data_IF_707008641156
#
_entry.id   IF_707008641156
#
_cell.length_a   1.000
_cell.length_b   1.000
_cell.length_c   1.000
_cell.angle_alpha   90.00
_cell.angle_beta   90.00
_cell.angle_gamma   90.00
#
_symmetry.space_group_name_H-M   'P 1'
#
loop_
_entity.id
_entity.type
_entity.pdbx_description
1 polymer ?
#
# COMPACT_ATOMS: atom_id res chain seq x y z
N UNK A 1 12.91 25.04 -13.57
CA UNK A 1 14.59 24.52 -13.63
C UNK A 1 14.61 23.62 -13.50
N UNK A 2 14.17 22.90 -11.82
CA UNK A 2 14.99 21.86 -10.85
C UNK A 2 13.90 20.56 -11.50
N UNK A 3 12.80 20.40 -12.05
CA UNK A 3 12.37 19.11 -12.24
C UNK A 3 13.32 18.99 -13.43
N UNK A 4 13.69 19.70 -14.24
CA UNK A 4 14.04 19.56 -15.83
C UNK A 4 15.51 18.67 -15.65
N UNK A 5 16.31 19.35 -14.77
CA UNK A 5 17.63 19.38 -14.24
C UNK A 5 17.54 17.75 -13.63
N UNK A 6 16.73 17.10 -12.86
CA UNK A 6 16.06 15.79 -11.92
C UNK A 6 16.09 15.00 -13.41
N UNK A 7 15.08 15.31 -14.25
CA UNK A 7 14.93 14.01 -15.42
C UNK A 7 16.34 13.81 -15.96
N UNK A 8 16.83 15.24 -16.39
CA UNK A 8 18.65 15.05 -17.38
C UNK A 8 19.26 13.82 -16.65
N UNK A 9 19.82 13.92 -14.96
CA UNK A 9 20.44 13.07 -14.21
C UNK A 9 19.51 11.80 -14.47
N UNK A 10 18.74 11.82 -14.06
CA UNK A 10 17.66 10.90 -14.17
C UNK A 10 17.94 10.05 -15.12
N UNK A 11 17.73 10.35 -16.04
CA UNK A 11 18.28 9.43 -17.86
C UNK A 11 19.62 9.21 -18.44
N UNK A 12 20.74 10.21 -17.32
CA UNK A 12 22.02 10.10 -17.76
C UNK A 12 22.47 8.56 -17.17
N UNK A 13 21.87 8.26 -15.43
CA UNK A 13 22.09 7.53 -14.73
C UNK A 13 21.61 5.91 -15.44
N UNK A 14 20.07 5.70 -15.74
CA UNK A 14 20.07 4.99 -16.35
C UNK A 14 20.66 4.74 -17.84
N UNK A 15 21.03 5.50 -18.50
CA UNK A 15 21.56 5.15 -19.70
C UNK A 15 22.86 4.64 -19.45
N UNK A 16 23.88 5.03 -18.49
CA UNK A 16 25.25 4.71 -17.89
C UNK A 16 25.07 3.54 -17.31
N UNK A 17 24.39 3.24 -16.40
CA UNK A 17 24.01 1.48 -16.01
C UNK A 17 23.52 0.50 -16.92
N UNK A 18 22.87 1.05 -18.20
CA UNK A 18 22.99 0.06 -19.23
C UNK A 18 23.94 0.12 -20.01
N UNK A 19 24.52 1.07 -20.07
CA UNK A 19 26.20 1.16 -20.99
C UNK A 19 27.24 -0.37 -19.80
N UNK A 20 26.87 -0.41 -19.29
CA UNK A 20 27.84 -1.50 -18.43
C UNK A 20 27.17 -2.84 -18.19
N UNK A 21 25.64 -3.07 -18.50
CA UNK A 21 25.19 -3.91 -19.17
C UNK A 21 23.46 -4.12 -18.02
N UNK A 22 23.66 -3.26 -16.77
CA UNK A 22 22.89 -3.54 -15.90
C UNK A 22 21.23 -3.04 -16.48
N UNK A 23 20.20 -4.24 -16.35
CA UNK A 23 18.96 -3.72 -16.87
C UNK A 23 17.90 -3.60 -15.80
N UNK A 24 17.20 -1.91 -16.17
CA UNK A 24 16.48 -1.27 -15.37
C UNK A 24 15.53 -1.68 -15.75
N UNK A 25 14.58 -2.16 -15.10
CA UNK A 25 13.10 -2.69 -14.81
C UNK A 25 12.15 -2.12 -14.32
N UNK A 26 12.76 -1.39 -13.43
CA UNK A 26 11.90 -0.24 -12.66
C UNK A 26 12.72 1.00 -11.65
N UNK A 27 12.27 2.16 -10.90
CA UNK A 27 12.38 3.23 -10.92
C UNK A 27 11.80 3.39 -9.05
N UNK A 28 12.37 3.28 -8.33
CA UNK A 28 11.43 3.76 -6.57
C UNK A 28 11.77 5.15 -6.64
N UNK A 29 10.50 5.93 -6.11
CA UNK A 29 10.91 6.88 -5.32
C UNK A 29 9.91 7.53 -4.29
N UNK A 30 10.24 8.52 -3.66
CA UNK A 30 9.68 9.20 -2.60
C UNK A 30 8.12 9.82 -3.12
N UNK A 31 6.51 10.05 -2.26
CA UNK A 31 5.72 10.95 -2.21
C UNK A 31 6.39 12.86 -2.90
N UNK A 32 7.49 13.07 -2.83
CA UNK A 32 8.05 14.64 -2.51
C UNK A 32 7.91 15.46 -3.75
N UNK A 33 7.34 16.53 -4.33
CA UNK A 33 7.16 17.12 -4.96
C UNK A 33 7.57 17.34 -6.04
N UNK A 34 9.08 17.66 -6.04
CA UNK A 34 9.84 17.27 -6.70
C UNK A 34 9.85 16.26 -8.03
N UNK A 35 10.06 14.72 -7.23
CA UNK A 35 9.69 13.88 -8.07
C UNK A 35 8.20 13.64 -8.53
N UNK A 36 7.48 13.65 -7.80
CA UNK A 36 6.28 14.03 -9.07
C UNK A 36 6.16 15.16 -10.07
N UNK A 37 7.44 16.03 -9.82
CA UNK A 37 7.41 16.94 -11.59
C UNK A 37 7.96 16.04 -12.13
N UNK A 38 9.40 15.07 -11.51
CA UNK A 38 9.90 13.98 -12.46
C UNK A 38 8.80 12.96 -13.38
N UNK A 39 8.34 12.53 -12.59
CA UNK A 39 6.74 11.71 -12.81
C UNK A 39 5.99 12.23 -14.70
N UNK A 40 5.72 13.46 -13.93
CA UNK A 40 4.61 14.39 -14.45
C UNK A 40 5.48 14.67 -16.08
N UNK A 41 6.73 14.58 -16.15
CA UNK A 41 7.72 15.46 -17.37
C UNK A 41 7.90 13.96 -17.88
N UNK A 42 8.09 12.88 -17.49
CA UNK A 42 8.28 11.28 -18.14
C UNK A 42 7.05 10.90 -18.49
N UNK A 43 5.74 11.37 -18.47
CA UNK A 43 4.69 11.25 -18.36
C UNK A 43 4.07 10.20 -18.30
N UNK A 44 4.18 10.38 -16.75
CA UNK A 44 3.76 8.83 -15.40
C UNK A 44 2.65 10.05 -14.75
N UNK A 45 1.55 8.55 -14.90
CA UNK A 45 0.44 9.61 -14.29
C UNK A 45 -0.33 8.25 -13.28
N UNK A 46 -1.00 8.71 -11.85
CA UNK A 46 -1.95 7.31 -10.97
C UNK A 46 -3.38 8.06 -11.25
N UNK A 47 -3.71 9.12 -12.24
CA UNK A 47 -5.09 9.34 -12.70
C UNK A 47 -6.01 8.53 -12.81
N UNK A 48 -7.20 8.18 -12.41
CA UNK A 48 -7.92 6.44 -12.41
C UNK A 48 -8.29 6.93 -14.16
N UNK A 49 -8.43 5.95 -14.53
CA UNK A 49 -8.86 5.63 -15.83
C UNK A 49 -7.52 5.98 -17.08
N UNK A 50 -6.48 6.98 -16.33
CA UNK A 50 -5.74 7.32 -17.08
C UNK A 50 -4.25 6.90 -16.59
N UNK A 51 -4.14 5.85 -15.35
CA UNK A 51 -2.86 5.54 -15.34
C UNK A 51 -1.84 5.24 -16.74
N UNK A 52 -0.50 5.56 -16.59
CA UNK A 52 0.21 5.18 -17.27
C UNK A 52 1.96 5.28 -15.84
N UNK A 53 1.90 4.03 -15.79
CA UNK A 53 2.58 3.62 -14.73
C UNK A 53 4.06 2.97 -15.24
N UNK A 54 4.46 3.21 -16.55
CA UNK A 54 5.66 3.20 -17.15
C UNK A 54 6.05 4.07 -17.93
N UNK A 55 7.39 4.36 -18.21
CA UNK A 55 8.08 5.29 -19.70
C UNK A 55 8.91 4.62 -20.67
N UNK A 56 9.10 5.04 -21.61
CA UNK A 56 9.58 3.82 -22.72
C UNK A 56 11.18 4.38 -22.57
N UNK A 57 12.24 3.40 -22.31
CA UNK A 57 13.34 3.29 -22.60
C UNK A 57 14.03 4.52 -23.60
N UNK A 58 15.20 5.22 -23.38
CA UNK A 58 15.42 6.27 -24.03
C UNK A 58 16.31 5.89 -25.17
N UNK A 59 17.38 4.41 -24.09
CA UNK A 59 17.73 3.77 -25.70
C UNK A 59 17.52 3.14 -26.67
N UNK A 60 16.46 2.22 -25.63
CA UNK A 60 15.92 0.67 -26.47
C UNK A 60 14.47 0.90 -26.65
N UNK A 61 13.56 0.97 -27.80
CA UNK A 61 12.68 0.95 -28.37
C UNK A 61 11.92 -0.32 -27.82
N UNK A 62 10.87 -0.13 -27.49
CA UNK A 62 9.70 -0.93 -26.76
C UNK A 62 9.76 -1.29 -25.26
N UNK A 63 11.12 -1.33 -24.85
CA UNK A 63 11.33 -1.74 -23.45
C UNK A 63 10.57 -0.37 -22.33
N UNK A 64 10.03 -1.15 -21.37
CA UNK A 64 9.53 -0.24 -20.37
C UNK A 64 10.22 -0.29 -18.68
N UNK A 65 10.37 1.03 -18.53
CA UNK A 65 11.05 1.28 -16.94
C UNK A 65 9.56 1.65 -16.54
N UNK A 66 9.24 0.78 -15.47
CA UNK A 66 7.68 0.88 -14.72
C UNK A 66 8.18 1.89 -13.52
N UNK A 67 7.56 2.82 -12.76
CA UNK A 67 7.63 3.71 -11.81
C UNK A 67 7.05 3.30 -10.39
N UNK A 68 7.34 3.49 -9.39
CA UNK A 68 6.98 2.97 -7.96
C UNK A 68 6.62 4.25 -6.94
N UNK A 69 6.19 4.24 -6.56
CA UNK A 69 6.24 5.14 -5.24
C UNK A 69 6.60 4.29 -4.28
N UNK A 70 7.42 4.89 -2.78
CA UNK A 70 7.36 3.71 -1.85
C UNK A 70 6.24 3.28 -0.94
N UNK A 71 5.84 1.84 -1.37
CA UNK A 71 4.91 1.11 -0.56
C UNK A 71 4.73 1.56 1.15
N UNK A 72 5.83 1.37 1.43
CA UNK A 72 5.86 1.81 2.80
C UNK A 72 5.59 3.84 3.36
N UNK A 73 5.94 4.19 2.65
CA UNK A 73 5.61 5.28 2.91
C UNK A 73 4.12 5.93 2.72
N UNK A 74 3.55 5.32 1.69
CA UNK A 74 2.12 4.80 0.76
C UNK A 74 1.38 4.97 2.05
N UNK A 75 1.36 3.65 3.03
CA UNK A 75 0.80 3.20 3.89
C UNK A 75 0.90 4.43 5.23
N UNK A 76 2.23 4.53 5.77
CA UNK A 76 2.23 5.72 6.40
C UNK A 76 1.25 6.96 6.02
N UNK A 77 1.33 7.34 4.69
CA UNK A 77 0.35 8.81 4.52
C UNK A 77 -1.38 8.32 4.53
N UNK A 78 -1.54 6.83 4.39
CA UNK A 78 -2.78 6.54 4.72
C UNK A 78 -3.19 6.68 6.35
N UNK A 79 -2.37 6.56 7.10
CA UNK A 79 -2.33 6.54 8.86
C UNK A 79 -2.66 7.62 9.05
N UNK A 80 -1.82 8.48 8.35
CA UNK A 80 -1.71 10.17 8.69
C UNK A 80 -3.14 11.13 8.21
N UNK A 81 -3.31 10.64 7.02
CA UNK A 81 -4.70 11.01 6.94
C UNK A 81 -5.90 10.56 7.22
N UNK A 82 -6.32 9.47 7.77
CA UNK A 82 -7.23 9.08 8.58
C UNK A 82 -7.09 9.38 9.93
N UNK A 83 -6.14 9.40 10.71
CA UNK A 83 -5.41 10.36 12.12
C UNK A 83 -5.92 11.85 12.30
N UNK A 84 -5.68 12.65 10.67
CA UNK A 84 -5.85 13.89 10.78
C UNK A 84 -7.20 14.15 10.54
N UNK A 85 -8.37 13.40 9.68
CA UNK A 85 -9.26 13.74 9.62
C UNK A 85 -10.33 12.99 10.33
N UNK A 86 -9.91 12.01 11.11
CA UNK A 86 -10.65 11.27 12.20
C UNK A 86 -11.95 10.11 11.25
N UNK A 87 -12.09 10.62 10.25
CA UNK A 87 -13.05 9.43 9.57
C UNK A 87 -12.86 9.77 8.02
N UNK A 88 -12.94 8.26 7.80
CA UNK A 88 -12.85 8.25 5.84
C UNK A 88 -14.38 7.82 5.55
N UNK A 89 -14.70 8.10 4.66
CA UNK A 89 -15.93 7.52 4.07
C UNK A 89 -16.29 6.16 3.13
N UNK A 90 -17.03 5.75 3.22
CA UNK A 90 -16.74 4.20 2.25
C UNK A 90 -18.28 3.69 1.72
N UNK A 91 -18.45 3.75 0.93
CA UNK A 91 -19.82 3.16 0.72
C UNK A 91 -19.88 2.06 0.22
N UNK A 92 -20.69 0.86 0.33
CA UNK A 92 -21.20 -0.26 0.31
C UNK A 92 -21.76 -0.02 -1.11
N UNK A 93 -21.07 -1.10 -1.86
CA UNK A 93 -21.45 -1.19 -3.23
C UNK A 93 -21.94 -2.28 -3.06
N UNK A 94 -23.61 -2.17 -2.91
CA UNK A 94 -24.44 -3.60 -3.00
C UNK A 94 -24.50 -4.32 -4.24
N UNK A 95 -23.49 -4.10 -5.39
CA UNK A 95 -23.31 -4.74 -6.44
C UNK A 95 -22.11 -6.37 -5.91
N UNK A 96 -21.33 -6.22 -5.08
CA UNK A 96 -21.20 -7.74 -4.69
C UNK A 96 -22.81 -8.55 -4.16
N UNK A 97 -23.12 -9.84 -5.21
CA UNK A 97 -23.70 -10.31 -4.83
C UNK A 97 -23.49 -11.43 -3.51
N UNK A 98 -23.60 -10.99 -2.36
CA UNK A 98 -23.58 -11.65 -1.64
C UNK A 98 -25.39 -11.71 -1.30
N UNK A 99 -25.40 -12.87 -1.87
CA UNK A 99 -26.92 -13.04 -1.87
C UNK A 99 -27.32 -13.56 -0.30
N UNK A 100 -27.82 -12.31 0.25
CA UNK A 100 -28.17 -11.95 1.63
C UNK A 100 -28.96 -13.26 2.36
N UNK A 101 -29.80 -13.96 1.07
CA UNK A 101 -30.68 -14.75 1.22
C UNK A 101 -30.46 -15.73 -0.16
N UNK A 102 -29.80 -16.52 -0.33
CA UNK A 102 -29.32 -17.52 -1.15
C UNK A 102 -30.38 -18.16 -2.22
N UNK A 103 -31.29 -18.41 -1.14
CA UNK A 103 -32.28 -19.31 -1.54
C UNK A 103 -33.50 -18.69 -1.82
N UNK A 104 -33.41 -17.20 -1.46
CA UNK A 104 -34.78 -16.68 -2.45
C UNK A 104 -34.25 -16.36 -3.59
N UNK A 105 -35.58 -16.16 -4.59
CA UNK A 105 -35.78 -15.85 -6.00
C UNK A 105 -36.48 -14.73 -6.10
N UNK A 106 -36.52 -14.30 -7.35
CA UNK A 106 -37.71 -12.87 -7.99
C UNK A 106 -38.85 -13.56 -7.68
N UNK A 107 -39.27 -14.94 -7.72
CA UNK A 107 -40.96 -15.85 -7.61
C UNK A 107 -41.21 -15.20 -5.92
N UNK A 108 -40.45 -15.53 -5.48
CA UNK A 108 -40.77 -15.39 -3.64
C UNK A 108 -41.03 -14.12 -3.28
N UNK A 109 -40.85 -12.90 -3.86
CA UNK A 109 -40.59 -11.52 -3.52
C UNK A 109 -41.92 -10.76 -4.67
N UNK A 110 -42.03 -11.43 -5.24
CA UNK A 110 -43.05 -11.53 -6.22
C UNK A 110 -43.91 -12.84 -6.73
N UNK A 111 -44.92 -13.94 -6.16
CA UNK A 111 -45.28 -14.42 -6.24
C UNK A 111 -46.79 -14.59 -7.41
N UNK A 112 -46.38 -15.60 -8.67
CA UNK A 112 -47.93 -15.64 -9.10
C UNK A 112 -49.02 -16.42 -8.45
N UNK A 113 -49.77 -16.89 -8.85
CA UNK A 113 -51.31 -17.14 -8.33
C UNK A 113 -50.73 -18.83 -7.97
N UNK A 114 -50.00 -19.33 -8.95
CA UNK A 114 -49.36 -20.85 -8.60
C UNK A 114 -48.27 -20.87 -7.42
N UNK A 115 -47.20 -19.58 -7.70
CA UNK A 115 -46.47 -19.56 -6.54
C UNK A 115 -47.33 -19.25 -4.82
N UNK A 116 -48.00 -18.37 -4.97
CA UNK A 116 -48.99 -18.30 -3.57
C UNK A 116 -49.07 -19.86 -3.06
N UNK A 117 -49.19 -21.09 -3.47
CA UNK A 117 -50.07 -22.21 -3.52
C UNK A 117 -48.77 -22.68 -3.03
N UNK A 118 -47.65 -22.64 -3.33
CA UNK A 118 -46.38 -23.27 -3.55
C UNK A 118 -45.89 -23.38 -1.31
N UNK A 119 -46.46 -24.93 -0.98
CA UNK A 119 -45.92 -24.95 0.66
C UNK A 119 -44.11 -24.57 0.79
N UNK A 120 -43.46 -25.22 -0.23
CA UNK A 120 -42.15 -25.53 -0.25
C UNK A 120 -41.49 -23.68 -0.89
N UNK A 121 -42.09 -22.81 -1.58
CA UNK A 121 -41.88 -21.61 -1.40
C UNK A 121 -42.19 -20.92 -0.15
N UNK A 122 -43.13 -20.64 0.47
CA UNK A 122 -43.17 -20.27 1.56
C UNK A 122 -42.57 -20.64 3.36
N UNK A 123 -42.30 -21.80 2.96
CA UNK A 123 -40.61 -22.61 3.95
C UNK A 123 -39.81 -22.00 3.79
N UNK A 124 -39.34 -22.01 2.31
CA UNK A 124 -37.55 -21.30 1.94
C UNK A 124 -37.83 -19.75 2.22
N UNK A 125 -38.89 -19.13 2.29
CA UNK A 125 -39.29 -17.56 2.46
C UNK A 125 -38.77 -17.59 4.57
N UNK A 126 -39.90 -18.64 5.20
CA UNK A 126 -39.90 -18.53 6.50
C UNK A 126 -38.26 -19.00 7.08
N UNK A 127 -37.90 -20.17 6.64
CA UNK A 127 -36.46 -20.85 6.99
C UNK A 127 -35.34 -19.21 7.42
N UNK A 128 -35.28 -18.69 5.28
CA UNK A 128 -34.23 -17.97 5.43
C UNK A 128 -34.77 -16.04 6.19
N UNK A 129 -35.68 -16.04 6.59
CA UNK A 129 -36.26 -15.05 7.37
C UNK A 129 -36.39 -15.62 9.13
N UNK A 130 -36.51 -16.52 9.74
CA UNK A 130 -36.06 -17.08 10.60
C UNK A 130 -34.55 -17.08 10.95
N UNK A 131 -33.70 -17.15 9.59
CA UNK A 131 -31.93 -17.38 9.96
C UNK A 131 -32.13 -15.83 9.93
N UNK A 132 -32.93 -15.26 9.57
CA UNK A 132 -32.54 -13.63 9.48
C UNK A 132 -32.90 -12.83 10.90
N UNK A 133 -33.51 -13.49 11.37
CA UNK A 133 -34.56 -13.07 12.80
C UNK A 133 -33.56 -13.39 13.88
N UNK A 134 -32.67 -14.39 14.01
CA UNK A 134 -32.08 -14.79 14.72
C UNK A 134 -30.85 -14.39 14.56
N UNK A 135 -30.55 -13.63 13.84
CA UNK A 135 -29.30 -12.55 13.62
C UNK A 135 -29.35 -11.20 14.10
N UNK A 136 -30.57 -10.97 14.48
CA UNK A 136 -30.83 -9.76 15.38
C UNK A 136 -31.78 -9.76 16.29
N UNK A 137 -30.91 -9.33 17.74
CA UNK A 137 -31.49 -10.03 19.13
C UNK A 137 -32.20 -8.20 18.96
N UNK A 138 -32.89 -7.69 18.27
CA UNK A 138 -33.69 -6.07 18.11
C UNK A 138 -34.99 -6.31 17.91
N UNK A 139 -35.80 -7.21 19.19
CA UNK A 139 -37.29 -6.98 19.38
C UNK A 139 -37.15 -5.48 20.15
N UNK A 140 -36.53 -4.81 20.69
CA UNK A 140 -37.13 -3.65 21.38
C UNK A 140 -37.40 -2.45 20.46
N UNK A 141 -37.03 -2.21 19.44
CA UNK A 141 -36.63 -1.03 18.49
C UNK A 141 -37.88 -0.96 17.70
N UNK A 142 -38.27 -1.79 17.28
CA UNK A 142 -39.60 -1.98 16.53
C UNK A 142 -40.64 -1.53 16.88
N UNK A 143 -41.09 -2.50 18.30
CA UNK A 143 -42.48 -2.20 19.16
C UNK A 143 -42.58 -0.88 19.02
N UNK A 144 -41.88 0.04 19.73
CA UNK A 144 -41.72 1.49 19.54
C UNK A 144 -42.53 2.39 18.47
N UNK A 145 -41.73 2.09 17.30
CA UNK A 145 -42.05 2.79 16.10
C UNK A 145 -43.54 2.30 15.61
N UNK A 146 -44.14 1.07 15.91
CA UNK A 146 -45.51 0.93 15.98
C UNK A 146 -46.48 1.42 16.18
N UNK A 147 -46.35 2.10 17.23
CA UNK A 147 -46.78 2.69 18.07
C UNK A 147 -47.15 4.07 18.00
N UNK A 148 -46.57 4.79 16.47
CA UNK A 148 -46.25 5.69 17.18
C UNK A 148 -46.71 6.50 15.40
N UNK A 149 -47.38 5.89 14.84
CA UNK A 149 -47.59 6.17 13.41
C UNK A 149 -49.89 5.73 13.34
N UNK A 150 -49.98 6.49 13.18
CA UNK A 150 -51.95 6.82 12.84
C UNK A 150 -52.24 6.79 10.96
N UNK A 151 -52.96 6.28 10.77
CA UNK A 151 -52.86 5.30 9.62
C UNK A 151 -53.15 6.67 8.15
N UNK A 152 -52.44 7.76 8.51
CA UNK A 152 -52.98 8.92 7.33
C UNK A 152 -51.48 9.86 7.10
N UNK A 153 -50.30 8.80 6.86
CA UNK A 153 -49.47 10.32 6.29
C UNK A 153 -48.48 9.15 5.28
N UNK A 154 -48.68 9.12 4.03
CA UNK A 154 -47.86 8.41 2.93
C UNK A 154 -47.22 9.68 2.72
N UNK A 155 -46.12 9.82 3.67
CA UNK A 155 -44.66 10.62 3.22
C UNK A 155 -43.49 10.37 4.32
N UNK A 156 -42.61 9.71 3.89
CA UNK A 156 -41.52 10.05 4.68
C UNK A 156 -41.47 9.03 5.60
N UNK A 157 -40.65 7.66 4.99
CA UNK A 157 -39.63 7.50 6.34
C UNK A 157 -38.51 6.40 5.13
N UNK A 158 -37.58 6.63 4.75
CA UNK A 158 -36.35 6.16 4.06
C UNK A 158 -35.55 6.08 5.12
N UNK A 159 -35.36 4.64 5.58
CA UNK A 159 -34.45 3.72 6.59
C UNK A 159 -33.18 4.72 6.31
N UNK A 160 -32.80 5.36 7.34
CA UNK A 160 -31.34 5.95 7.41
C UNK A 160 -30.46 5.23 7.76
N UNK A 161 -29.64 4.41 6.17
CA UNK A 161 -28.66 3.00 6.26
C UNK A 161 -27.62 4.10 7.18
N UNK A 162 -27.38 3.45 8.44
CA UNK A 162 -25.79 4.09 9.08
C UNK A 162 -24.88 4.37 7.68
N UNK A 163 -24.61 5.37 7.27
CA UNK A 163 -24.01 5.61 6.57
C UNK A 163 -21.64 4.59 6.83
N UNK A 164 -21.73 4.34 6.14
CA UNK A 164 -20.60 3.22 6.12
C UNK A 164 -18.90 4.56 6.90
N UNK A 165 -18.45 4.14 7.79
CA UNK A 165 -17.04 5.70 8.31
C UNK A 165 -16.24 4.53 8.72
N UNK A 166 -14.96 4.67 8.33
CA UNK A 166 -14.11 4.36 8.64
C UNK A 166 -13.36 5.20 9.80
N UNK A 167 -13.56 4.99 11.00
CA UNK A 167 -13.24 6.17 12.08
C UNK A 167 -11.96 5.77 12.89
N UNK A 168 -10.86 6.42 13.18
CA UNK A 168 -10.08 6.57 13.51
C UNK A 168 -10.63 6.21 15.62
N UNK A 169 -11.54 6.53 15.56
CA UNK A 169 -12.12 6.60 17.05
C UNK A 169 -11.86 4.40 17.40
N UNK A 170 -12.50 3.89 16.51
CA UNK A 170 -12.58 2.73 16.52
C UNK A 170 -11.03 1.80 17.21
N UNK A 171 -10.17 2.44 16.65
CA UNK A 171 -8.64 1.74 17.32
C UNK A 171 -8.32 2.71 18.35
N UNK A 172 -8.83 3.58 18.59
CA UNK A 172 -9.03 4.15 20.25
C UNK A 172 -9.41 3.54 20.80
N UNK A 173 -10.52 2.88 20.52
CA UNK A 173 -11.67 1.69 21.61
C UNK A 173 -11.06 0.68 21.61
N UNK A 174 -10.79 -0.03 20.85
CA UNK A 174 -9.74 -1.34 20.81
C UNK A 174 -8.64 -1.11 21.77
N UNK A 175 -8.23 -0.15 21.59
CA UNK A 175 -6.37 -0.12 22.39
C UNK A 175 -7.07 0.53 24.11
N UNK A 176 -8.07 1.30 24.37
CA UNK A 176 -8.37 1.61 25.65
C UNK A 176 -8.95 0.31 26.17
N UNK A 177 -9.93 -0.41 25.91
CA UNK A 177 -10.74 -1.89 25.93
C UNK A 177 -9.22 -2.74 26.21
N UNK A 178 -8.57 -3.14 25.40
CA UNK A 178 -7.61 -3.97 25.64
C UNK A 178 -6.74 -3.77 26.94
N UNK A 179 -6.47 -2.41 26.97
CA UNK A 179 -5.69 -1.59 28.28
C UNK A 179 -6.35 -2.01 29.80
N UNK A 180 -7.89 -1.62 29.51
CA UNK A 180 -8.60 -1.89 30.90
C UNK A 180 -8.75 -3.52 31.03
N UNK A 181 -8.71 -4.14 30.25
CA UNK A 181 -9.09 -5.77 30.23
C UNK A 181 -7.54 -6.66 30.45
N UNK A 182 -6.13 -5.81 30.83
CA UNK A 182 -4.86 -6.35 30.86
C UNK A 182 -5.00 -6.24 32.41
N UNK A 183 -5.77 -5.56 33.20
CA UNK A 183 -6.26 -5.35 34.80
C UNK A 183 -6.87 -6.70 35.41
N UNK A 184 -7.20 -7.03 34.85
CA UNK A 184 -8.58 -8.24 34.86
C UNK A 184 -7.92 -9.86 34.18
N UNK A 185 -6.99 -9.00 33.20
CA UNK A 185 -6.68 -10.41 32.60
C UNK A 185 -5.47 -10.28 31.59
N UNK A 186 -4.07 -10.76 31.77
CA UNK A 186 -2.50 -9.80 31.79
C UNK A 186 -2.59 -10.35 29.72
N UNK A 187 -3.08 -10.99 29.40
CA UNK A 187 -3.49 -11.63 27.97
C UNK A 187 -3.50 -10.36 27.10
N UNK A 188 -3.15 -9.19 25.93
CA UNK A 188 -3.72 -7.99 25.38
C UNK A 188 -3.63 -9.02 24.34
N UNK A 189 -4.72 -8.76 23.68
CA UNK A 189 -5.27 -8.87 21.73
C UNK A 189 -4.34 -7.94 21.00
N UNK A 190 -4.15 -6.88 21.10
CA UNK A 190 -3.54 -6.43 20.45
C UNK A 190 -1.99 -5.75 21.22
N UNK A 191 -0.92 -6.80 21.55
CA UNK A 191 -0.30 -6.30 22.34
C UNK A 191 1.49 -5.38 21.97
N UNK A 192 1.10 -5.42 20.59
CA UNK A 192 2.18 -4.39 20.02
C UNK A 192 1.71 -3.07 19.82
N UNK A 193 0.40 -2.80 20.19
CA UNK A 193 -0.11 -1.24 20.62
C UNK A 193 0.20 -0.66 21.35
N UNK A 194 0.79 0.77 21.41
CA UNK A 194 1.28 1.60 22.66
C UNK A 194 0.63 2.77 22.60
N UNK A 195 0.64 4.01 23.22
CA UNK A 195 -0.08 4.59 23.29
C UNK A 195 0.82 6.13 22.28
N UNK A 196 1.74 5.56 21.69
CA UNK A 196 2.25 6.21 20.82
C UNK A 196 1.47 6.05 19.40
N UNK A 197 1.10 4.94 19.09
CA UNK A 197 0.60 4.29 17.94
C UNK A 197 -1.33 5.22 17.96
N UNK A 198 -1.52 5.39 18.85
CA UNK A 198 -3.03 5.86 19.09
C UNK A 198 -3.15 7.23 18.55
N UNK A 199 -1.68 8.39 19.44
CA UNK A 199 -2.20 9.12 19.36
C UNK A 199 -0.56 9.61 19.33
N UNK A 200 0.06 9.65 18.00
CA UNK A 200 1.13 9.81 17.61
C UNK A 200 1.56 11.26 17.54
N UNK A 201 3.13 10.94 18.03
CA UNK A 201 3.36 12.75 18.34
C UNK A 201 4.10 12.66 16.87
N UNK A 202 5.16 14.04 16.16
CA UNK A 202 5.52 14.50 14.92
C UNK A 202 6.48 13.33 14.32
N UNK A 203 7.41 12.64 15.09
CA UNK A 203 8.41 11.78 14.67
C UNK A 203 7.47 10.33 14.84
N UNK A 204 6.40 10.10 15.90
CA UNK A 204 6.10 8.44 15.99
C UNK A 204 4.64 9.02 14.09
N UNK A 205 4.32 10.07 13.62
CA UNK A 205 4.00 10.57 12.58
C UNK A 205 4.75 9.71 10.76
N UNK A 206 6.05 10.18 10.96
CA UNK A 206 7.22 9.52 10.58
C UNK A 206 7.37 7.86 10.50
N UNK A 207 7.24 7.30 11.25
CA UNK A 207 7.57 5.86 11.52
C UNK A 207 6.37 5.24 11.03
N UNK A 208 7.01 4.64 9.87
CA UNK A 208 6.60 3.09 9.25
C UNK A 208 5.35 2.17 10.07
N UNK A 209 7.12 1.75 10.91
CA UNK A 209 6.38 0.59 12.01
C UNK A 209 5.40 0.61 12.57
N UNK A 210 5.29 2.29 13.01
CA UNK A 210 4.17 2.63 14.04
C UNK A 210 2.49 2.55 13.14
N UNK A 211 2.95 2.82 11.70
CA UNK A 211 1.98 2.81 10.78
C UNK A 211 1.15 1.26 9.91
N UNK A 212 2.20 0.38 9.85
CA UNK A 212 1.85 -0.84 9.78
C UNK A 212 1.65 -1.93 11.18
N UNK A 213 1.68 -1.44 12.11
CA UNK A 213 1.48 -2.27 13.72
C UNK A 213 -0.47 -2.10 13.75
N UNK A 214 -0.70 -0.56 13.32
CA UNK A 214 -2.30 -0.40 13.49
C UNK A 214 -2.69 -0.94 12.40
N UNK A 215 -2.24 -1.12 11.27
CA UNK A 215 -3.29 -1.63 9.89
C UNK A 215 -2.53 -3.57 9.47
N UNK A 216 -2.76 -3.43 11.07
CA UNK A 216 -1.88 -5.09 11.09
C UNK A 216 -3.22 -5.73 11.45
N UNK A 217 -3.11 -7.05 10.68
CA UNK A 217 -4.52 -8.37 11.02
C UNK A 217 -4.89 -8.88 12.73
N UNK A 218 -3.29 -8.32 12.89
CA UNK A 218 -4.09 -8.33 14.82
C UNK A 218 -4.75 -7.21 15.44
N UNK A 219 -4.94 -5.98 14.77
CA UNK A 219 -5.99 -4.83 15.08
C UNK A 219 -6.99 -5.65 13.94
N UNK A 220 -7.31 -5.75 12.93
CA UNK A 220 -8.42 -6.19 12.56
C UNK A 220 -9.26 -7.12 13.39
N UNK A 221 -8.23 -8.43 13.97
CA UNK A 221 -9.22 -9.33 14.70
C UNK A 221 -9.34 -8.93 15.99
N UNK A 222 -8.80 -7.94 16.42
CA UNK A 222 -9.41 -7.14 17.67
C UNK A 222 -10.13 -6.22 17.67
N UNK A 223 -10.70 -5.49 16.47
CA UNK A 223 -11.80 -4.99 16.05
C UNK A 223 -13.27 -6.28 16.44
N UNK A 224 -12.73 -7.02 15.18
CA UNK A 224 -13.94 -8.24 15.69
C UNK A 224 -13.99 -8.61 16.85
N UNK A 225 -13.06 -9.08 17.33
CA UNK A 225 -13.18 -9.54 18.68
C UNK A 225 -14.09 -8.88 19.83
N UNK A 226 -13.27 -7.47 19.87
CA UNK A 226 -14.85 -6.69 20.94
C UNK A 226 -16.04 -6.18 20.51
N UNK A 227 -15.92 -6.14 19.28
CA UNK A 227 -17.63 -5.89 18.45
C UNK A 227 -18.07 -7.38 18.78
N UNK A 228 -17.66 -8.78 18.21
CA UNK A 228 -18.98 -9.59 18.26
C UNK A 228 -18.62 -10.71 19.43
N UNK A 229 -17.51 -10.38 20.27
CA UNK A 229 -17.49 -10.95 21.83
C UNK A 229 -18.10 -10.82 23.08
N UNK A 230 -17.00 -9.27 22.81
CA UNK A 230 -17.70 -8.58 23.96
C UNK A 230 -18.69 -7.89 24.04
N UNK A 231 -18.96 -7.34 22.55
CA UNK A 231 -20.36 -6.62 22.38
C UNK A 231 -20.16 -5.06 22.62
N UNK A 232 -19.19 -4.94 22.69
CA UNK A 232 -18.80 -3.05 22.98
C UNK A 232 -19.72 -2.08 22.01
N UNK A 233 -20.26 -1.49 22.31
CA UNK A 233 -21.58 -0.52 21.85
C UNK A 233 -20.68 0.32 20.57
N UNK A 234 -19.64 1.16 21.29
CA UNK A 234 -18.95 2.05 20.46
C UNK A 234 -18.45 1.35 18.85
N UNK A 235 -18.12 -0.50 19.37
CA UNK A 235 -17.72 -0.52 18.13
C UNK A 235 -18.47 -1.09 17.34
N UNK A 236 -20.04 -1.23 17.21
CA UNK A 236 -21.04 -2.11 16.79
C UNK A 236 -21.30 -1.61 15.22
N UNK A 237 -20.34 -0.34 14.72
CA UNK A 237 -20.11 0.19 13.04
C UNK A 237 -18.80 -0.45 13.08
N UNK A 238 -17.74 -0.36 13.48
CA UNK A 238 -16.30 -0.82 13.01
C UNK A 238 -16.17 -1.87 11.53
N UNK A 239 -17.26 -2.15 11.25
CA UNK A 239 -17.25 -3.46 9.98
C UNK A 239 -16.17 -2.75 9.12
N UNK A 240 -16.40 -1.81 8.74
CA UNK A 240 -15.76 -1.01 7.35
C UNK A 240 -14.19 -0.32 8.05
N UNK A 241 -14.29 -0.70 9.19
CA UNK A 241 -12.57 -0.55 9.82
C UNK A 241 -11.80 -1.96 9.86
N UNK A 242 -13.14 -2.38 10.40
CA UNK A 242 -11.95 -4.18 9.79
C UNK A 242 -11.42 -4.12 8.52
N UNK A 243 -12.49 -4.26 7.78
CA UNK A 243 -12.50 -4.38 6.06
C UNK A 243 -11.41 -3.78 5.64
N UNK A 244 -11.18 -2.36 5.91
CA UNK A 244 -10.05 -1.54 5.60
C UNK A 244 -8.64 -1.62 5.67
N UNK A 245 -8.65 -2.05 7.21
CA UNK A 245 -7.51 -2.51 8.03
C UNK A 245 -6.82 -3.71 7.48
N UNK A 246 -7.63 -4.90 7.10
CA UNK A 246 -7.63 -5.74 6.82
C UNK A 246 -7.30 -6.24 5.51
N UNK A 247 -7.42 -5.12 4.22
CA UNK A 247 -7.05 -4.79 3.10
C UNK A 247 -5.66 -4.13 3.10
N UNK A 248 -5.89 -3.44 3.76
CA UNK A 248 -4.16 -2.70 4.25
C UNK A 248 -3.23 -3.45 4.40
N UNK A 249 -3.39 -4.56 5.53
CA UNK A 249 -2.46 -5.59 6.09
C UNK A 249 -2.02 -6.37 4.53
N UNK A 250 -2.83 -6.98 3.46
CA UNK A 250 -2.75 -7.81 2.83
C UNK A 250 -2.17 -6.99 1.71
N UNK A 251 -2.60 -6.19 1.52
CA UNK A 251 -1.95 -4.91 0.40
C UNK A 251 -0.36 -4.86 0.80
N UNK A 252 -0.05 -4.47 2.01
CA UNK A 252 1.63 -4.03 2.85
C UNK A 252 2.25 -5.57 2.36
N UNK A 253 1.75 -6.54 2.88
CA UNK A 253 2.30 -8.23 2.90
C UNK A 253 3.28 -8.46 1.60
N UNK A 254 2.22 -7.87 0.72
CA UNK A 254 2.04 -8.40 -0.89
C UNK A 254 3.04 -7.17 -1.75
N UNK A 255 2.89 -6.07 -0.90
CA UNK A 255 4.15 -5.19 -1.63
C UNK A 255 5.58 -4.96 -0.63
N UNK A 256 5.63 -6.06 0.35
CA UNK A 256 7.19 -5.79 1.18
C UNK A 256 7.29 -7.43 1.27
N UNK A 257 7.03 -8.24 0.57
CA UNK A 257 7.24 -9.97 0.55
C UNK A 257 9.42 -9.53 0.48
N UNK A 258 9.86 -9.99 1.57
CA UNK A 258 11.22 -9.99 1.85
C UNK A 258 12.13 -11.38 1.89
N UNK A 259 11.38 -12.83 1.95
CA UNK A 259 11.92 -13.92 1.74
C UNK A 259 11.71 -14.60 0.60
N UNK A 260 12.45 -15.73 0.09
CA UNK A 260 11.96 -16.69 -0.55
C UNK A 260 10.78 -17.73 -0.79
N UNK A 261 10.55 -17.98 0.28
CA UNK A 261 9.33 -18.53 1.12
C UNK A 261 7.52 -17.79 0.86
N UNK A 262 8.46 -16.56 1.15
CA UNK A 262 6.92 -15.65 0.94
C UNK A 262 6.78 -14.84 -0.79
N UNK A 263 7.94 -15.22 -1.50
CA UNK A 263 7.85 -14.35 -2.65
C UNK A 263 6.64 -14.97 -3.35
N UNK A 264 6.54 -13.90 -4.11
CA UNK A 264 5.43 -13.85 -5.30
C UNK A 264 5.66 -14.77 -6.39
N UNK A 265 4.71 -15.67 -6.75
CA UNK A 265 5.03 -16.81 -7.01
C UNK A 265 4.03 -16.81 -8.55
N UNK A 266 3.88 -17.66 -9.59
CA UNK A 266 3.08 -17.38 -10.35
C UNK A 266 1.61 -17.92 -10.56
N UNK A 267 1.25 -18.43 -9.49
CA UNK A 267 0.24 -19.17 -9.19
C UNK A 267 -0.29 -18.61 -7.35
N UNK A 268 0.00 -17.52 -7.05
CA UNK A 268 -0.31 -16.76 -6.10
C UNK A 268 -1.06 -16.09 -5.96
N UNK A 269 -1.85 -16.09 -4.59
CA UNK A 269 -3.13 -15.15 -4.34
C UNK A 269 -2.47 -13.77 -4.29
N UNK A 270 -1.88 -13.22 -4.29
CA UNK A 270 -0.87 -12.57 -4.08
C UNK A 270 -1.47 -11.05 -5.63
N UNK A 271 -1.52 -12.13 -6.49
CA UNK A 271 -1.90 -11.58 -7.64
C UNK A 271 -3.49 -10.54 -7.52
N UNK A 272 -3.78 -11.47 -6.79
CA UNK A 272 -5.57 -11.47 -6.90
C UNK A 272 -5.80 -10.30 -5.58
N UNK A 273 -5.02 -10.12 -4.48
CA UNK A 273 -4.79 -9.03 -3.22
C UNK A 273 -4.80 -8.04 -4.41
N UNK A 274 -3.98 -7.53 -5.19
CA UNK A 274 -3.49 -6.20 -5.80
C UNK A 274 -4.35 -5.89 -6.85
N UNK A 275 -5.15 -6.93 -7.67
CA UNK A 275 -6.26 -6.90 -8.58
C UNK A 275 -7.48 -6.14 -7.61
N UNK A 276 -7.81 -6.76 -6.89
CA UNK A 276 -8.86 -6.52 -5.99
C UNK A 276 -8.81 -5.42 -5.20
N UNK A 277 -7.91 -4.70 -4.82
CA UNK A 277 -7.31 -3.42 -4.04
C UNK A 277 -7.25 -2.58 -5.14
N UNK A 278 -7.33 -2.30 -6.38
CA UNK A 278 -6.84 -1.61 -7.72
C UNK A 278 -8.75 -1.20 -7.81
N UNK A 279 -9.48 -2.52 -7.98
CA UNK A 279 -10.62 -2.49 -8.42
C UNK A 279 -11.41 -1.81 -7.20
N UNK A 280 -11.19 -2.50 -5.82
CA UNK A 280 -11.83 -1.20 -4.33
C UNK A 280 -11.13 0.07 -4.80
N UNK A 281 -9.71 0.58 -4.97
CA UNK A 281 -10.03 2.15 -4.71
C UNK A 281 -10.21 2.87 -5.98
N UNK A 282 -10.47 2.15 -7.03
CA UNK A 282 -11.39 2.95 -8.03
C UNK A 282 -12.31 3.14 -7.95
N UNK A 283 -12.94 2.03 -7.50
CA UNK A 283 -14.53 2.08 -7.04
C UNK A 283 -14.51 3.22 -5.56
N UNK A 284 -14.21 3.00 -5.10
CA UNK A 284 -14.01 4.11 -3.84
C UNK A 284 -13.55 5.52 -4.39
N UNK A 285 -12.90 5.97 -5.02
CA UNK A 285 -12.74 7.66 -5.80
C UNK A 285 -13.58 7.97 -7.13
N UNK A 286 -14.74 6.68 -7.34
CA UNK A 286 -15.70 7.01 -8.27
C UNK A 286 -16.99 7.71 -7.45
N UNK A 287 -16.96 7.14 -6.17
CA UNK A 287 -18.17 7.97 -5.16
C UNK A 287 -17.46 9.33 -4.63
N UNK A 288 -16.52 9.64 -5.02
CA UNK A 288 -16.03 11.29 -4.80
C UNK A 288 -16.39 11.96 -6.31
N UNK A 289 -16.13 11.29 -7.27
CA UNK A 289 -16.94 12.07 -8.22
C UNK A 289 -17.96 12.16 -8.73
N UNK A 290 -19.11 11.45 -8.17
CA UNK A 290 -20.22 11.30 -8.17
C UNK A 290 -21.29 11.98 -7.25
N UNK A 291 -20.40 13.07 -6.51
CA UNK A 291 -20.64 13.81 -4.93
C UNK A 291 -20.80 13.35 -3.47
N UNK A 292 -21.08 12.09 -3.78
CA UNK A 292 -21.06 10.73 -2.81
C UNK A 292 -20.36 11.22 -1.29
N UNK A 293 -19.05 12.04 -1.58
CA UNK A 293 -18.26 11.76 -0.75
C UNK A 293 -17.32 13.08 -0.67
N UNK A 294 -16.25 13.79 -0.04
CA UNK A 294 -15.68 15.19 -0.32
C UNK A 294 -14.26 14.87 0.05
N UNK A 295 -13.75 15.24 -0.92
CA UNK A 295 -12.06 14.89 -1.25
C UNK A 295 -11.30 14.81 0.08
N UNK A 296 -11.87 15.62 1.12
CA UNK A 296 -11.56 15.45 2.49
C UNK A 296 -11.90 13.84 3.51
N UNK A 297 -12.43 13.25 3.05
CA UNK A 297 -13.11 11.88 3.63
C UNK A 297 -12.62 10.81 2.89
N UNK A 298 -11.97 11.12 1.52
CA UNK A 298 -11.26 10.11 0.86
C UNK A 298 -9.32 10.45 1.18
N UNK A 299 -8.93 9.13 0.79
CA UNK A 299 -7.08 9.33 0.52
C UNK A 299 -6.93 10.92 -0.29
N UNK A 300 -5.57 11.18 -0.03
CA UNK A 300 -4.98 12.56 -0.19
C UNK A 300 -4.97 11.61 -2.70
N UNK A 301 -4.86 12.65 -2.97
CA UNK A 301 -4.92 12.33 -4.31
C UNK A 301 -3.63 11.60 -4.81
N UNK A 302 -2.71 12.58 -4.25
CA UNK A 302 -1.01 11.67 -4.71
C UNK A 302 -0.93 10.43 -4.15
N UNK A 303 -1.81 10.02 -2.76
CA UNK A 303 -1.51 8.92 -2.40
C UNK A 303 -1.91 7.75 -3.07
N UNK A 304 -3.13 8.15 -3.30
CA UNK A 304 -4.09 6.94 -4.18
C UNK A 304 -3.47 6.85 -5.62
N UNK A 305 -2.94 7.96 -6.13
CA UNK A 305 -2.18 8.03 -7.47
C UNK A 305 -1.17 7.26 -7.31
N UNK A 306 -0.30 7.52 -6.42
CA UNK A 306 0.73 6.55 -5.88
C UNK A 306 0.91 5.06 -5.41
N UNK A 307 -0.76 4.69 -4.98
CA UNK A 307 -0.80 3.34 -4.94
C UNK A 307 -1.67 2.97 -6.10
N UNK A 308 -2.29 3.45 -7.11
CA UNK A 308 -2.69 2.97 -8.09
C UNK A 308 -0.83 2.73 -8.81
N UNK A 309 -0.42 2.99 -9.09
CA UNK A 309 0.84 3.02 -10.38
C UNK A 309 1.59 2.23 -9.25
N UNK A 310 1.92 2.31 -7.94
CA UNK A 310 2.59 0.92 -6.79
C UNK A 310 1.85 -0.31 -7.56
N UNK A 311 0.97 -0.37 -7.21
CA UNK A 311 0.08 -1.86 -7.54
C UNK A 311 0.24 -2.27 -8.86
N UNK A 312 -0.02 -1.55 -9.77
CA UNK A 312 -0.16 -2.12 -11.47
C UNK A 312 1.30 -2.40 -11.88
N UNK A 313 2.08 -1.54 -11.59
CA UNK A 313 3.42 -1.65 -11.49
C UNK A 313 4.25 -2.75 -11.48
N UNK A 314 3.93 -3.26 -10.18
CA UNK A 314 4.08 -4.27 -9.30
C UNK A 314 3.43 -5.48 -10.08
N UNK A 315 1.85 -5.45 -10.34
CA UNK A 315 1.42 -6.30 -11.18
C UNK A 315 1.82 -6.80 -12.78
N UNK A 316 2.70 -5.49 -13.34
CA UNK A 316 2.84 -5.85 -14.81
C UNK A 316 4.46 -6.41 -14.45
N UNK A 317 5.24 -5.93 -13.80
CA UNK A 317 6.77 -5.94 -13.27
C UNK A 317 6.63 -7.65 -12.79
N UNK A 318 5.69 -7.85 -12.30
CA UNK A 318 6.06 -9.40 -11.69
C UNK A 318 5.15 -10.24 -12.75
N UNK A 319 4.14 -10.19 -13.18
CA UNK A 319 3.94 -10.49 -14.56
C UNK A 319 5.46 -11.42 -15.55
N UNK A 320 5.91 -10.15 -15.92
CA UNK A 320 7.11 -9.88 -16.91
C UNK A 320 8.43 -10.90 -16.56
N UNK A 321 8.55 -10.77 -15.12
CA UNK A 321 9.30 -11.61 -14.37
C UNK A 321 9.54 -12.63 -14.50
N UNK A 322 8.28 -12.94 -14.02
CA UNK A 322 7.80 -14.69 -13.67
C UNK A 322 7.69 -15.17 -15.91
N UNK A 323 7.05 -14.78 -16.18
CA UNK A 323 6.19 -15.43 -17.64
C UNK A 323 7.66 -15.11 -18.28
N UNK A 324 7.64 -13.63 -18.76
CA UNK A 324 8.92 -13.71 -19.84
C UNK A 324 10.22 -14.38 -19.18
N UNK A 325 11.30 -13.94 -17.75
CA UNK A 325 12.15 -13.82 -17.82
C UNK A 325 12.53 -15.27 -17.16
N UNK A 326 11.61 -16.09 -16.62
CA UNK A 326 11.39 -17.34 -15.78
C UNK A 326 12.22 -17.05 -14.22
N UNK A 327 11.96 -16.12 -13.63
CA UNK A 327 11.99 -16.56 -12.37
C UNK A 327 10.84 -17.33 -11.32
N UNK A 328 11.60 -18.00 -10.97
CA UNK A 328 10.79 -19.12 -9.43
C UNK A 328 9.86 -18.33 -8.75
N UNK A 329 10.05 -17.14 -8.02
CA UNK A 329 9.70 -15.95 -7.03
C UNK A 329 10.16 -14.74 -7.49
N UNK A 330 9.66 -13.53 -6.57
CA UNK A 330 9.84 -12.24 -6.80
C UNK A 330 9.40 -11.60 -4.96
N UNK A 331 10.88 -10.67 -4.86
CA UNK A 331 10.62 -10.30 -3.64
C UNK A 331 10.54 -8.66 -3.68
N UNK A 332 9.00 -8.60 -3.48
CA UNK A 332 8.55 -7.08 -3.54
C UNK A 332 9.61 -5.86 -2.90
N UNK A 333 10.03 -6.40 -1.79
CA UNK A 333 10.38 -5.55 -0.41
C UNK A 333 11.88 -4.98 -1.40
N UNK A 334 12.61 -5.91 -2.76
CA UNK A 334 13.10 -5.04 -3.51
C UNK A 334 12.54 -3.70 -4.06
N UNK A 335 11.46 -3.81 -4.35
CA UNK A 335 10.76 -2.34 -4.84
C UNK A 335 10.29 -1.23 -4.17
N UNK A 336 11.58 -1.10 -3.18
CA UNK A 336 11.32 0.09 -2.26
C UNK A 336 11.86 0.77 -1.82
N UNK A 337 12.32 2.06 -1.25
CA UNK A 337 13.82 2.67 -1.06
C UNK A 337 13.83 2.63 0.61
N UNK A 338 13.96 1.25 0.95
CA UNK A 338 14.19 0.57 2.38
C UNK A 338 15.83 0.81 2.37
N UNK A 339 16.50 0.08 1.72
CA UNK A 339 17.70 -0.10 1.01
C UNK A 339 18.75 1.21 1.36
N UNK A 340 17.72 1.65 0.46
CA UNK A 340 18.22 3.36 0.65
C UNK A 340 18.21 4.18 2.06
N UNK A 341 17.12 3.96 2.57
CA UNK A 341 17.41 4.42 4.29
C UNK A 341 17.93 3.94 5.00
N UNK A 342 18.55 2.42 4.69
CA UNK A 342 19.55 1.51 5.47
C UNK A 342 20.74 1.91 5.03
N UNK A 343 21.36 2.64 4.02
CA UNK A 343 22.50 3.17 3.49
C UNK A 343 22.66 4.64 4.35
N UNK A 344 21.73 5.25 4.65
CA UNK A 344 21.70 6.28 5.08
C UNK A 344 21.95 6.28 6.21
N UNK A 345 21.42 5.23 7.26
CA UNK A 345 21.00 4.37 8.43
C UNK A 345 22.69 4.48 8.76
N UNK A 346 23.14 3.65 8.00
CA UNK A 346 24.79 3.12 8.21
C UNK A 346 25.76 4.50 8.02
N UNK A 347 25.47 5.11 7.19
CA UNK A 347 26.38 6.52 6.67
C UNK A 347 26.00 7.57 8.37
N UNK A 348 24.98 7.39 8.86
CA UNK A 348 24.77 8.35 9.86
C UNK A 348 25.71 7.69 11.30
N UNK A 349 25.71 6.56 11.44
CA UNK A 349 25.94 5.09 12.29
C UNK A 349 27.56 5.78 12.81
N UNK A 350 28.21 5.61 11.12
CA UNK A 350 29.33 5.35 10.66
C UNK A 350 30.25 6.63 11.16
N UNK A 351 29.86 7.91 11.36
CA UNK A 351 30.31 9.27 11.88
C UNK A 351 30.27 9.44 13.20
N UNK A 352 29.40 8.33 13.91
CA UNK A 352 29.32 8.18 15.83
C UNK A 352 28.19 9.64 15.81
N UNK A 353 27.98 10.32 17.06
CA UNK A 353 27.39 11.14 17.47
C UNK A 353 26.74 12.52 16.52
N UNK A 354 27.88 12.43 15.30
CA UNK A 354 27.30 13.53 13.93
C UNK A 354 25.90 13.14 13.36
N UNK A 355 25.19 13.17 14.21
CA UNK A 355 24.17 13.01 13.13
C UNK A 355 23.39 13.57 12.25
N UNK A 356 24.09 14.77 11.71
CA UNK A 356 23.94 15.77 10.48
C UNK A 356 25.32 16.17 9.85
N UNK A 357 26.03 15.19 8.92
CA UNK A 357 27.22 15.45 8.32
C UNK A 357 26.76 16.54 7.73
N UNK A 358 27.88 17.55 6.93
CA UNK A 358 28.16 18.27 5.81
C UNK A 358 28.37 17.60 4.87
N UNK A 359 28.36 18.03 3.59
CA UNK A 359 28.28 17.63 2.30
C UNK A 359 30.04 17.14 2.25
N UNK A 360 31.04 17.53 2.68
CA UNK A 360 32.36 16.91 2.25
C UNK A 360 32.52 15.54 3.01
N UNK A 361 31.99 15.66 4.49
CA UNK A 361 32.00 14.67 5.73
C UNK A 361 31.20 13.24 4.74
N UNK A 362 29.69 13.76 4.49
CA UNK A 362 28.62 12.54 4.20
C UNK A 362 29.37 12.09 2.58
N UNK A 363 30.52 12.48 2.02
CA UNK A 363 31.21 11.86 0.29
C UNK A 363 32.60 11.30 1.29
N UNK A 364 33.63 12.00 2.19
CA UNK A 364 34.16 11.08 2.63
C UNK A 364 33.75 9.88 3.07
N UNK A 365 33.00 9.76 3.87
CA UNK A 365 31.88 8.50 4.39
C UNK A 365 31.22 7.20 3.43
N UNK A 366 30.90 8.39 2.68
CA UNK A 366 30.60 7.68 1.01
C UNK A 366 31.60 7.11 0.19
N UNK A 367 32.64 7.30 -0.03
CA UNK A 367 34.10 6.90 -0.42
C UNK A 367 34.32 5.80 0.31
N UNK A 368 34.61 5.71 1.48
CA UNK A 368 34.84 4.78 2.68
C UNK A 368 33.93 4.06 2.26
N UNK A 369 32.61 3.88 2.46
CA UNK A 369 31.76 2.74 2.37
C UNK A 369 31.27 2.12 1.03
N UNK A 370 31.86 2.59 0.07
CA UNK A 370 31.81 2.10 -1.27
C UNK A 370 33.20 1.24 -1.37
N UNK A 371 34.42 1.82 -1.16
CA UNK A 371 35.46 0.83 -0.93
C UNK A 371 35.08 -0.19 -0.01
N UNK A 372 34.98 -0.34 1.04
CA UNK A 372 34.57 -1.06 2.17
C UNK A 372 33.67 -2.13 1.37
N UNK A 373 32.97 -2.11 0.76
CA UNK A 373 32.04 -2.87 0.33
C UNK A 373 32.29 -3.66 -0.98
N UNK A 374 33.70 -3.14 -1.33
CA UNK A 374 34.44 -4.27 -2.53
C UNK A 374 35.22 -4.90 -1.54
N UNK A 375 36.20 -4.69 -0.71
CA UNK A 375 36.91 -4.70 0.39
C UNK A 375 36.75 -6.08 0.81
N UNK A 376 35.85 -5.93 1.88
CA UNK A 376 35.30 -6.95 2.58
C UNK A 376 34.08 -7.64 2.11
N UNK A 377 34.08 -9.12 1.76
CA UNK A 377 32.60 -9.75 1.60
C UNK A 377 31.42 -9.61 2.71
N UNK A 378 30.01 -9.74 2.76
CA UNK A 378 28.92 -9.49 3.19
C UNK A 378 29.30 -10.71 4.62
N UNK A 379 29.23 -10.55 5.62
CA UNK A 379 29.11 -11.93 6.95
C UNK A 379 28.76 -12.71 6.48
N UNK A 380 27.47 -12.58 5.78
CA UNK A 380 25.85 -13.99 5.46
C UNK A 380 26.39 -13.89 4.13
N UNK A 381 27.17 -13.41 3.17
CA UNK A 381 27.28 -13.97 1.59
C UNK A 381 27.30 -15.52 1.92
N UNK A 382 27.28 -16.19 0.47
CA UNK A 382 27.24 -17.21 -0.14
C UNK A 382 29.24 -17.47 -0.57
N UNK A 383 29.58 -16.46 -0.18
CA UNK A 383 31.04 -16.30 -1.09
C UNK A 383 32.13 -16.68 0.40
N UNK A 384 32.41 -17.72 0.04
CA UNK A 384 33.38 -18.48 1.04
C UNK A 384 34.97 -17.88 -0.20
N UNK A 385 36.02 -17.52 0.48
CA UNK A 385 37.02 -16.75 0.37
C UNK A 385 37.85 -18.21 -0.39
N UNK A 386 37.71 -18.66 -1.29
CA UNK A 386 38.10 -19.59 -1.90
C UNK A 386 39.12 -20.22 -2.09
N UNK A 387 40.41 -19.12 -2.15
CA UNK A 387 41.49 -18.86 -2.59
C UNK A 387 42.04 -17.35 -1.70
N UNK A 388 42.56 -18.04 -0.42
CA UNK A 388 43.68 -16.48 -0.42
C UNK A 388 44.73 -16.07 -0.85
N UNK A 389 45.46 -16.56 -2.17
CA UNK A 389 45.88 -16.30 -3.31
C UNK A 389 45.76 -15.39 -4.28
N UNK A 390 43.86 -15.16 -4.27
CA UNK A 390 43.45 -14.60 -5.85
C UNK A 390 43.58 -12.91 -5.58
N UNK A 391 43.44 -12.30 -6.88
CA UNK A 391 43.99 -10.88 -6.87
C UNK A 391 43.94 -10.06 -5.80
N UNK A 392 44.38 -9.64 -4.84
CA UNK A 392 43.92 -8.35 -4.05
C UNK A 392 43.41 -7.07 -4.65
N UNK A 393 42.71 -6.35 -5.08
CA UNK A 393 42.26 -5.52 -5.82
C UNK A 393 43.31 -4.36 -5.16
N UNK A 394 44.63 -3.90 -5.80
CA UNK A 394 45.29 -3.28 -5.67
C UNK A 394 44.81 -1.86 -5.17
N UNK A 395 45.53 -0.59 -4.74
CA UNK A 395 45.30 0.31 -4.66
C UNK A 395 45.48 0.98 -6.10
N UNK A 396 46.30 0.35 -6.74
CA UNK A 396 46.58 0.60 -8.14
C UNK A 396 45.50 0.26 -8.84
N UNK A 397 44.92 -0.71 -8.69
CA UNK A 397 43.38 -1.47 -9.81
C UNK A 397 42.40 -0.21 -9.60
N UNK A 398 41.74 0.03 -8.28
CA UNK A 398 41.28 1.34 -7.56
C UNK A 398 41.35 2.74 -8.83
N UNK A 399 42.50 2.95 -8.69
CA UNK A 399 43.14 4.32 -9.21
C UNK A 399 42.76 4.08 -10.50
N UNK A 400 42.96 2.65 -11.08
CA UNK A 400 42.79 2.66 -12.73
C UNK A 400 41.01 2.55 -13.14
N UNK A 401 40.29 1.82 -12.02
CA UNK A 401 38.87 2.00 -12.17
C UNK A 401 38.62 3.50 -12.13
N UNK A 402 38.56 4.26 -11.05
CA UNK A 402 38.41 5.50 -11.38
C UNK A 402 39.05 6.74 -11.62
N UNK A 403 40.29 6.31 -12.58
CA UNK A 403 40.83 7.39 -13.49
C UNK A 403 40.63 6.81 -14.91
N UNK A 404 39.69 5.97 -15.48
CA UNK A 404 39.83 6.22 -16.42
C UNK A 404 39.29 7.36 -17.09
N UNK A 405 40.60 7.17 -18.29
CA UNK A 405 40.18 8.42 -19.11
C UNK A 405 39.09 8.86 -19.93
N UNK A 406 38.26 7.62 -19.75
CA UNK A 406 36.98 8.51 -20.48
C UNK A 406 36.10 9.28 -20.32
N UNK A 407 36.68 10.54 -19.14
CA UNK A 407 36.34 11.82 -19.28
C UNK A 407 36.22 12.65 -20.82
N UNK A 408 36.72 11.91 -21.93
CA UNK A 408 36.37 13.03 -23.21
C UNK A 408 35.80 12.44 -23.93
N UNK A 409 35.48 10.77 -23.90
CA UNK A 409 34.18 10.20 -24.66
C UNK A 409 32.50 10.52 -24.08
N UNK A 410 32.69 10.74 -22.70
CA UNK A 410 31.94 10.95 -21.48
C UNK A 410 31.66 12.22 -21.83
N UNK A 411 32.48 13.42 -21.88
CA UNK A 411 32.55 14.67 -22.54
C UNK A 411 31.37 15.05 -24.11
N UNK A 412 32.13 14.11 -24.78
CA UNK A 412 31.79 14.39 -26.13
C UNK A 412 30.07 13.99 -26.30
N UNK A 413 29.96 12.55 -25.64
CA UNK A 413 28.11 12.15 -25.87
C UNK A 413 27.21 13.68 -24.98
N UNK A 414 28.14 13.87 -23.87
CA UNK A 414 27.17 14.91 -23.39
C UNK A 414 27.36 15.78 -24.18
N UNK A 415 27.90 16.00 -24.73
CA UNK A 415 27.85 17.25 -25.88
C UNK A 415 27.18 17.26 -26.94
N UNK A 416 26.93 15.62 -27.50
CA UNK A 416 26.38 15.32 -28.54
C UNK A 416 25.09 15.40 -28.07
N UNK A 417 24.53 15.33 -26.78
CA UNK A 417 23.36 14.36 -26.28
C UNK A 417 22.33 16.34 -26.30
N UNK A 418 23.37 16.46 -25.70
CA UNK A 418 23.07 18.29 -25.80
C UNK A 418 22.63 18.91 -26.81
N UNK A 419 23.33 18.71 -27.96
CA UNK A 419 22.92 19.61 -29.46
C UNK A 419 21.85 18.58 -29.95
N UNK A 420 21.58 17.40 -29.60
CA UNK A 420 20.22 16.65 -29.90
C UNK A 420 18.67 16.98 -29.55
N UNK A 421 19.08 17.91 -28.12
CA UNK A 421 17.91 18.49 -27.69
C UNK A 421 17.78 19.78 -27.20
N UNK A 422 18.71 20.55 -27.72
CA UNK A 422 18.89 21.94 -28.21
C UNK A 422 18.32 22.19 -29.35
N UNK A 423 17.58 21.36 -30.20
CA UNK A 423 17.38 21.39 -31.81
C UNK A 423 15.93 20.66 -31.73
#
# INVERSE_FOLDING_TARGET
>A
MIGIVLVHLFIKAICLLEGIGAIINGVVSDGASTNRKLWAKLGVSGQKGQVKKYFEHPLKNNRKVYMFSDAPHLIKNVRNKLYNKKSLRVTRNLNSPTKVCPKITPRHIAPDNFAKMSVKLATQVLEDTIAWLDSREDQQFFGTVRQAIGPNDHQLCTPTFLQPFIRWSHYVDVYMNDIARNSNSPTKVCPKITPRHIAPDNFAKMSVKLATQIFSDSMAKGIQFYRQYIKIDSLKNSYETQTFTERLNLLFDVLNRKYPAEGIKKNSNDFKVLEDTIAWLDSWEDQVDQHGITGDEFLTQSTAEGLRVTIQSTLDLCKYLLDECGFKYILTYKMNQDRLEQFFGTVRQAIGPNDHPCTPTFLQVYKMLAVYSILKPPKSGNCSILNPETPKITISDLKTIFNTNDITEKEKKIEHLRKTLDS
#
